data_IF_591597625076
#
_entry.id   IF_591597625076
#
_cell.length_a   1.000
_cell.length_b   1.000
_cell.length_c   1.000
_cell.angle_alpha   90.00
_cell.angle_beta   90.00
_cell.angle_gamma   90.00
#
_symmetry.space_group_name_H-M   'P 1'
#
loop_
_entity.id
_entity.type
_entity.pdbx_description
1 polymer ?
#
# COMPACT_ATOMS: atom_id res chain seq x y z
N UNK A 1 -15.50 37.27 -9.50
CA UNK A 1 -14.74 36.55 -7.89
C UNK A 1 -13.73 36.72 -7.64
N UNK A 2 -13.46 37.15 -6.64
CA UNK A 2 -12.00 37.69 -6.19
C UNK A 2 -11.17 36.25 -5.70
N UNK A 3 -10.29 36.34 -6.03
CA UNK A 3 -8.94 34.91 -5.29
C UNK A 3 -9.04 35.21 -4.55
N UNK A 4 -9.08 34.36 -3.15
CA UNK A 4 -9.10 34.54 -1.48
C UNK A 4 -8.08 33.57 -1.77
N UNK A 5 -7.00 34.67 -1.41
CA UNK A 5 -5.39 34.50 -1.41
C UNK A 5 -5.20 33.44 -0.22
N UNK A 6 -6.06 33.25 0.91
CA UNK A 6 -5.53 32.63 1.69
C UNK A 6 -5.95 31.26 2.18
N UNK A 7 -6.59 30.92 0.95
CA UNK A 7 -6.54 29.04 0.92
C UNK A 7 -6.20 27.98 1.58
N UNK A 8 -4.88 28.27 0.76
CA UNK A 8 -3.58 27.32 0.57
C UNK A 8 -2.91 27.41 2.12
N UNK A 9 -3.52 28.82 3.02
CA UNK A 9 -2.65 28.82 4.91
C UNK A 9 -3.42 29.08 5.72
N UNK A 10 -4.60 28.54 5.09
CA UNK A 10 -5.92 27.84 6.05
C UNK A 10 -5.37 26.26 7.20
N UNK A 11 -4.97 26.51 8.38
CA UNK A 11 -4.74 25.54 9.44
C UNK A 11 -5.15 24.09 9.08
N UNK A 12 -6.88 24.39 8.20
CA UNK A 12 -7.01 22.98 7.57
C UNK A 12 -6.57 22.02 6.77
N UNK A 13 -6.24 23.09 5.87
CA UNK A 13 -5.82 22.55 4.73
C UNK A 13 -3.92 22.30 4.98
N UNK A 14 -3.05 23.27 5.82
CA UNK A 14 -2.03 22.58 5.97
C UNK A 14 -1.84 21.01 7.13
N UNK A 15 -2.83 21.16 7.64
CA UNK A 15 -3.01 20.03 8.36
C UNK A 15 -3.53 19.03 7.73
N UNK A 16 -4.52 18.78 6.80
CA UNK A 16 -4.73 18.44 5.65
C UNK A 16 -3.73 17.66 5.01
N UNK A 17 -2.95 18.41 4.59
CA UNK A 17 -1.52 18.65 3.96
C UNK A 17 -0.25 17.52 4.58
N UNK A 18 -0.18 17.80 5.41
CA UNK A 18 0.76 17.42 6.36
C UNK A 18 0.10 15.74 7.13
N UNK A 19 -1.29 15.58 6.95
CA UNK A 19 -1.87 14.46 7.57
C UNK A 19 -1.52 13.44 6.12
N UNK A 20 -1.72 14.11 5.13
CA UNK A 20 -1.70 13.42 3.29
C UNK A 20 0.06 13.11 3.51
N UNK A 21 0.92 13.85 3.71
CA UNK A 21 2.25 13.53 3.42
C UNK A 21 2.91 12.34 4.44
N UNK A 22 2.64 12.91 6.03
CA UNK A 22 3.22 11.81 7.03
C UNK A 22 2.66 10.33 6.71
N UNK A 23 1.27 10.37 6.73
CA UNK A 23 0.10 8.87 6.68
C UNK A 23 1.10 8.36 5.03
N UNK A 24 0.88 9.26 3.92
CA UNK A 24 1.40 8.13 2.56
C UNK A 24 3.43 8.02 2.66
N UNK A 25 3.96 9.08 3.78
CA UNK A 25 5.05 8.76 3.44
C UNK A 25 5.95 7.61 4.68
N UNK A 26 4.92 7.82 5.63
CA UNK A 26 5.44 6.56 7.05
C UNK A 26 4.34 6.33 7.56
N UNK A 27 3.09 6.59 8.00
CA UNK A 27 1.74 5.92 8.12
C UNK A 27 2.04 4.94 7.64
N UNK A 28 1.54 4.41 6.52
CA UNK A 28 1.25 3.11 5.48
C UNK A 28 2.70 2.30 5.97
N UNK A 29 3.99 2.55 6.18
CA UNK A 29 4.98 1.38 6.52
C UNK A 29 4.68 1.26 7.57
N UNK A 30 4.77 2.25 8.74
CA UNK A 30 5.06 2.23 9.68
C UNK A 30 3.66 1.48 11.03
N UNK A 31 2.48 1.24 10.52
CA UNK A 31 1.33 0.82 10.47
C UNK A 31 0.21 0.40 9.62
N UNK A 32 0.60 -0.31 8.71
CA UNK A 32 -0.65 -1.23 7.86
C UNK A 32 -1.86 -1.54 8.48
N UNK A 33 -2.84 -0.84 8.21
CA UNK A 33 -4.28 -0.94 8.49
C UNK A 33 -5.25 -0.27 7.57
N UNK A 34 -6.56 -0.42 7.79
CA UNK A 34 -7.70 0.08 7.34
C UNK A 34 -7.91 1.07 7.79
N UNK A 35 -7.49 1.89 8.55
CA UNK A 35 -7.35 3.63 9.25
C UNK A 35 -6.74 3.69 8.67
N UNK A 36 -5.18 3.50 8.42
CA UNK A 36 -4.06 4.92 7.80
C UNK A 36 -4.70 4.61 5.99
N UNK A 37 -4.94 3.43 5.40
CA UNK A 37 -5.33 4.12 4.21
C UNK A 37 -6.63 5.18 3.93
N UNK A 38 -7.96 5.29 4.40
CA UNK A 38 -8.58 5.74 4.70
C UNK A 38 -8.31 7.34 5.00
N UNK A 39 -7.63 7.28 5.83
CA UNK A 39 -7.22 8.71 6.41
C UNK A 39 -6.41 9.47 5.56
N UNK A 40 -5.51 8.97 3.98
CA UNK A 40 -5.61 9.59 2.98
C UNK A 40 -6.64 9.92 2.27
N UNK A 41 -7.32 8.95 2.48
CA UNK A 41 -9.08 9.65 1.35
C UNK A 41 -9.23 11.18 1.84
N UNK A 42 -9.55 10.64 3.21
CA UNK A 42 -10.35 11.47 4.05
C UNK A 42 -9.37 13.24 3.84
N UNK A 43 -8.18 13.23 4.37
CA UNK A 43 -7.43 13.94 3.72
C UNK A 43 -7.48 15.08 2.44
N UNK A 44 -6.95 13.85 1.50
CA UNK A 44 -7.07 14.17 0.03
C UNK A 44 -8.39 14.65 -0.54
N UNK A 45 -9.50 14.30 -0.32
CA UNK A 45 -10.85 14.69 -0.37
C UNK A 45 -11.30 16.13 0.34
N UNK A 46 -10.93 16.35 1.55
CA UNK A 46 -10.76 17.70 2.32
C UNK A 46 -10.00 19.07 1.32
N UNK A 47 -8.74 18.10 1.28
CA UNK A 47 -8.10 19.81 0.77
C UNK A 47 -7.97 19.83 -0.48
N UNK A 48 -7.61 18.63 -1.62
CA UNK A 48 -8.19 18.70 -3.21
C UNK A 48 -9.23 19.93 -3.48
N UNK A 49 -10.71 19.82 -3.28
CA UNK A 49 -11.34 20.72 -3.87
C UNK A 49 -11.11 21.89 -3.43
N UNK A 50 -9.99 22.50 -2.69
CA UNK A 50 -9.72 23.86 -1.92
C UNK A 50 -8.54 23.87 -3.04
N UNK A 51 -7.76 23.30 -3.29
CA UNK A 51 -6.91 23.17 -4.05
C UNK A 51 -6.92 23.92 -5.20
N UNK A 52 -8.31 23.07 -6.03
CA UNK A 52 -8.59 23.54 -7.21
C UNK A 52 -9.43 24.83 -7.44
N UNK A 53 -10.25 24.94 -6.34
CA UNK A 53 -10.88 26.62 -6.25
C UNK A 53 -9.55 27.49 -5.61
N UNK A 54 -8.29 27.30 -5.35
CA UNK A 54 -7.17 28.55 -5.48
C UNK A 54 -6.53 28.13 -6.74
N UNK A 55 -6.35 27.69 -7.39
CA UNK A 55 -5.44 27.74 -8.26
C UNK A 55 -6.91 28.00 -9.86
N UNK A 56 -7.74 27.14 -9.59
CA UNK A 56 -8.92 27.89 -10.47
C UNK A 56 -9.59 28.88 -9.97
N UNK A 57 -10.22 29.73 -9.77
CA UNK A 57 -11.13 30.50 -8.80
C UNK A 57 -12.53 30.85 -9.48
N UNK A 58 -12.79 30.46 -10.83
CA UNK A 58 -13.82 29.82 -11.67
C UNK A 58 -14.64 28.50 -10.89
N UNK A 59 -13.91 27.79 -10.57
CA UNK A 59 -14.57 26.47 -10.47
C UNK A 59 -14.88 26.25 -8.86
N UNK A 60 -14.66 27.24 -8.21
CA UNK A 60 -14.84 27.60 -6.74
C UNK A 60 -16.32 26.36 -6.30
N UNK A 61 -16.96 27.04 -7.38
CA UNK A 61 -18.72 26.50 -7.12
C UNK A 61 -18.86 24.65 -7.57
N UNK A 62 -18.17 24.48 -7.92
CA UNK A 62 -17.84 22.95 -9.00
C UNK A 62 -16.99 22.05 -8.02
N UNK A 63 -15.77 22.86 -7.50
CA UNK A 63 -14.46 21.84 -7.19
C UNK A 63 -14.80 20.83 -6.24
N UNK A 64 -16.03 21.11 -5.36
CA UNK A 64 -16.44 19.94 -4.20
C UNK A 64 -17.00 18.88 -5.28
N UNK A 65 -18.16 19.01 -6.01
CA UNK A 65 -18.78 18.23 -6.64
C UNK A 65 -18.40 17.54 -7.49
N UNK A 66 -17.39 18.24 -8.26
CA UNK A 66 -16.55 17.38 -9.07
C UNK A 66 -15.55 16.53 -8.83
N UNK A 67 -15.10 17.03 -7.59
CA UNK A 67 -14.05 16.30 -6.98
C UNK A 67 -14.60 14.72 -5.98
N UNK A 68 -15.86 15.13 -5.93
CA UNK A 68 -16.76 13.83 -5.44
C UNK A 68 -17.26 12.79 -6.45
N UNK A 69 -18.01 13.19 -7.73
CA UNK A 69 -18.00 12.53 -8.68
C UNK A 69 -16.40 12.11 -9.03
N UNK A 70 -15.81 12.36 -8.92
CA UNK A 70 -14.17 12.14 -9.84
C UNK A 70 -14.00 10.82 -8.95
N UNK A 71 -14.14 10.87 -7.40
CA UNK A 71 -13.73 10.08 -6.62
C UNK A 71 -14.39 8.73 -6.59
N UNK A 72 -16.05 9.28 -6.81
CA UNK A 72 -16.72 8.10 -6.71
C UNK A 72 -16.82 7.28 -8.26
N UNK A 73 -16.36 8.07 -9.17
CA UNK A 73 -16.00 7.07 -10.69
C UNK A 73 -14.39 6.50 -10.73
N UNK A 74 -13.29 7.08 -9.64
CA UNK A 74 -12.11 6.38 -9.80
C UNK A 74 -12.35 4.98 -8.93
N UNK A 75 -13.00 5.20 -7.77
CA UNK A 75 -13.30 3.99 -7.46
C UNK A 75 -14.05 2.49 -7.59
N UNK A 76 -14.64 2.59 -8.70
CA UNK A 76 -15.53 1.55 -9.63
C UNK A 76 -14.57 1.02 -10.87
N UNK A 77 -14.62 0.10 -11.30
CA UNK A 77 -14.10 -0.94 -12.63
C UNK A 77 -14.35 0.44 -13.51
N UNK A 78 -15.57 1.22 -13.72
CA UNK A 78 -15.91 1.90 -15.20
C UNK A 78 -14.23 2.49 -15.43
N UNK A 79 -12.87 2.94 -15.00
CA UNK A 79 -12.40 3.60 -14.77
C UNK A 79 -10.79 2.72 -15.39
N UNK A 80 -11.55 1.48 -15.24
CA UNK A 80 -10.08 0.47 -15.63
C UNK A 80 -9.72 0.57 -16.91
N UNK A 81 -10.44 0.54 -17.95
CA UNK A 81 -10.28 0.37 -19.39
C UNK A 81 -9.10 1.83 -20.00
N UNK A 82 -9.46 3.27 -19.05
CA UNK A 82 -8.77 4.35 -19.17
C UNK A 82 -7.56 3.78 -18.66
N UNK A 83 -7.13 3.30 -17.55
CA UNK A 83 -5.97 2.65 -16.67
C UNK A 83 -5.26 2.26 -17.40
N UNK A 84 -6.01 0.73 -18.00
CA UNK A 84 -5.11 0.34 -19.41
C UNK A 84 -4.51 0.81 -20.48
N UNK A 85 -5.61 1.90 -21.14
CA UNK A 85 -4.66 2.41 -22.10
C UNK A 85 -3.90 3.70 -21.59
N UNK A 86 -3.78 3.96 -20.59
CA UNK A 86 -2.86 4.80 -20.26
C UNK A 86 -0.88 4.22 -20.22
N UNK A 87 -1.20 3.11 -19.17
CA UNK A 87 -0.71 2.23 -19.31
C UNK A 87 0.06 1.21 -20.72
N UNK A 88 -0.69 1.27 -21.53
CA UNK A 88 -0.41 1.15 -23.35
C UNK A 88 1.04 1.93 -23.91
N UNK A 89 0.05 3.67 -23.28
CA UNK A 89 0.48 4.43 -23.92
C UNK A 89 2.01 5.15 -23.11
N UNK A 90 2.79 4.79 -21.95
CA UNK A 90 3.27 5.62 -21.11
C UNK A 90 3.91 4.04 -21.07
N UNK A 91 3.81 3.08 -20.90
CA UNK A 91 4.03 1.86 -20.01
C UNK A 91 4.46 2.19 -18.68
N UNK A 92 4.06 3.03 -17.89
CA UNK A 92 3.40 3.53 -16.44
C UNK A 92 2.90 2.44 -15.60
N UNK A 93 3.36 1.70 -14.53
CA UNK A 93 2.33 0.80 -13.71
C UNK A 93 1.49 2.15 -13.22
N UNK A 94 -0.10 1.84 -13.41
CA UNK A 94 -0.70 2.22 -12.49
C UNK A 94 -1.39 1.19 -12.40
N UNK A 95 -1.77 1.04 -10.80
CA UNK A 95 -2.19 -0.08 -10.07
C UNK A 95 -3.40 1.11 -9.11
N UNK A 96 -4.95 0.11 -9.16
CA UNK A 96 -5.96 0.64 -8.11
C UNK A 96 -6.43 -0.28 -7.78
N UNK A 97 -6.63 0.07 -6.27
CA UNK A 97 -7.83 -0.95 -5.50
C UNK A 97 -9.32 -0.21 -5.09
N UNK A 98 -10.35 -1.51 -5.88
CA UNK A 98 -11.44 -1.09 -6.11
C UNK A 98 -11.74 -1.28 -4.45
N UNK A 99 -12.35 -0.15 -3.87
CA UNK A 99 -13.11 -0.25 -2.36
C UNK A 99 -14.15 0.46 -1.82
N UNK A 100 -15.53 -0.35 -2.30
CA UNK A 100 -16.24 0.55 -1.92
C UNK A 100 -16.46 1.39 -0.48
N UNK A 101 -16.00 0.92 0.38
CA UNK A 101 -16.10 1.55 1.94
C UNK A 101 -15.30 2.84 2.01
N UNK A 102 -13.81 3.15 0.85
CA UNK A 102 -13.81 4.55 1.02
C UNK A 102 -14.41 5.26 0.37
N UNK A 103 -15.80 5.10 0.63
CA UNK A 103 -17.18 5.97 -0.01
C UNK A 103 -17.25 6.70 1.52
N UNK A 104 -16.81 6.27 2.62
CA UNK A 104 -16.86 6.98 4.00
C UNK A 104 -16.55 8.16 3.84
N UNK A 105 -15.49 8.28 3.33
CA UNK A 105 -14.80 9.29 2.92
C UNK A 105 -15.05 10.67 2.64
N UNK A 106 -16.02 10.87 1.25
CA UNK A 106 -17.21 11.54 0.77
C UNK A 106 -17.58 12.20 1.75
N UNK A 107 -17.94 12.01 2.92
CA UNK A 107 -18.66 12.49 4.45
C UNK A 107 -18.08 13.84 4.55
N UNK A 108 -16.37 13.88 4.19
CA UNK A 108 -15.60 15.36 4.59
C UNK A 108 -16.22 16.43 3.36
N UNK A 109 -16.53 16.16 2.31
CA UNK A 109 -16.74 16.79 1.52
C UNK A 109 -17.60 18.36 1.78
N UNK A 110 -18.63 18.34 2.71
CA UNK A 110 -19.25 19.58 3.08
C UNK A 110 -18.33 20.35 4.42
N UNK A 111 -17.17 19.55 4.95
CA UNK A 111 -16.33 20.21 5.34
C UNK A 111 -15.38 21.15 4.12
N UNK A 112 -14.89 20.27 3.20
CA UNK A 112 -14.64 21.11 2.50
C UNK A 112 -15.12 22.87 1.35
N UNK A 113 -16.56 22.00 1.79
CA UNK A 113 -17.20 23.40 1.03
C UNK A 113 -17.08 24.51 1.60
N UNK A 114 -17.25 23.98 3.38
CA UNK A 114 -16.94 24.90 4.18
C UNK A 114 -15.64 25.90 4.49
N UNK A 115 -14.83 25.52 3.81
CA UNK A 115 -13.62 26.10 3.84
C UNK A 115 -13.09 26.79 2.63
N UNK A 116 -13.86 26.53 1.68
CA UNK A 116 -14.03 27.07 0.15
C UNK A 116 -14.99 28.43 0.43
N UNK A 117 -16.10 28.43 1.22
CA UNK A 117 -17.13 28.97 1.52
C UNK A 117 -16.62 29.94 2.19
N UNK A 118 -16.24 30.01 3.20
CA UNK A 118 -15.60 30.95 4.58
C UNK A 118 -14.32 31.95 4.16
N UNK A 119 -14.68 33.53 3.65
CA UNK A 119 -13.67 34.05 3.69
C UNK A 119 -12.98 34.32 4.66
N UNK A 120 -11.73 34.28 5.55
CA UNK A 120 -11.38 34.19 6.79
C UNK A 120 -10.69 35.03 6.55
N UNK A 121 -10.28 36.20 7.36
CA UNK A 121 -8.88 37.04 7.35
C UNK A 121 -7.83 36.14 7.43
N UNK A 122 -6.60 36.32 6.58
CA UNK A 122 -5.84 35.73 6.71
C UNK A 122 -4.72 36.36 8.09
N UNK A 123 -3.75 35.03 8.48
CA UNK A 123 -3.13 35.66 9.25
C UNK A 123 -2.25 36.99 8.91
N UNK A 124 -1.79 37.95 9.84
CA UNK A 124 -1.58 39.01 9.47
C UNK A 124 0.14 39.15 9.95
N UNK A 125 0.48 38.58 8.70
CA UNK A 125 2.14 38.52 8.86
C UNK A 125 2.05 39.47 7.08
N UNK A 126 3.49 39.77 7.22
CA UNK A 126 4.20 40.69 5.92
C UNK A 126 3.46 39.86 5.06
N UNK A 127 3.81 40.56 3.75
CA UNK A 127 2.52 40.30 2.60
C UNK A 127 3.59 39.62 1.87
N UNK A 128 5.08 39.71 1.95
CA UNK A 128 6.15 39.26 1.24
C UNK A 128 6.22 37.42 1.79
N UNK A 129 6.18 37.21 2.91
CA UNK A 129 6.18 36.22 3.80
C UNK A 129 5.20 35.37 2.87
N UNK A 130 4.05 35.74 3.47
CA UNK A 130 2.66 35.06 2.95
C UNK A 130 2.55 34.49 1.57
N UNK A 131 3.28 35.46 0.39
CA UNK A 131 3.23 34.86 -0.79
C UNK A 131 4.26 33.69 -1.15
N UNK A 132 5.57 33.91 -0.43
CA UNK A 132 6.50 32.86 -0.53
C UNK A 132 5.92 31.59 -0.27
N UNK A 133 4.82 32.12 1.21
CA UNK A 133 4.16 30.63 1.92
C UNK A 133 3.21 29.71 1.27
N UNK A 134 2.66 30.51 0.45
CA UNK A 134 1.34 29.84 -0.37
C UNK A 134 2.22 29.41 -2.10
N UNK A 135 3.33 30.01 -2.46
CA UNK A 135 3.94 28.99 -3.28
C UNK A 135 4.58 27.82 -3.06
N UNK A 136 5.32 27.86 -1.90
CA UNK A 136 5.76 26.62 -0.96
C UNK A 136 4.45 25.58 -1.30
N UNK A 137 3.65 26.10 -0.23
CA UNK A 137 2.60 25.29 0.00
C UNK A 137 1.39 24.69 -0.63
N UNK A 138 1.42 25.26 -2.09
CA UNK A 138 1.50 25.33 -3.30
C UNK A 138 2.52 23.88 -4.11
N UNK A 139 3.24 24.21 -4.06
CA UNK A 139 4.58 22.92 -4.88
C UNK A 139 4.61 21.97 -4.11
N UNK A 140 4.08 22.02 -2.48
CA UNK A 140 3.79 20.65 -1.89
C UNK A 140 2.94 20.06 -2.05
N UNK A 141 1.43 20.98 -2.32
CA UNK A 141 0.38 20.30 -2.80
C UNK A 141 0.37 19.55 -3.87
N UNK A 142 1.33 19.75 -4.77
CA UNK A 142 1.31 19.19 -6.40
C UNK A 142 1.69 18.33 -6.06
N UNK A 143 2.95 18.25 -5.36
CA UNK A 143 4.05 16.90 -4.80
C UNK A 143 3.15 15.89 -3.79
N UNK A 144 2.36 16.51 -3.31
CA UNK A 144 1.65 15.54 -2.51
C UNK A 144 0.21 14.78 -3.22
N UNK A 145 -0.20 15.04 -4.09
CA UNK A 145 -1.32 14.55 -5.01
C UNK A 145 -0.72 13.81 -5.90
N UNK A 146 0.75 14.17 -6.90
CA UNK A 146 1.57 13.88 -7.83
C UNK A 146 2.45 12.01 -7.51
N UNK A 147 2.16 12.46 -6.34
CA UNK A 147 3.06 11.04 -4.97
C UNK A 147 2.05 10.10 -5.20
N UNK A 148 2.04 9.67 -6.11
CA UNK A 148 1.41 7.92 -6.76
C UNK A 148 2.24 7.34 -5.59
N UNK A 149 1.87 6.67 -4.59
CA UNK A 149 2.39 5.59 -3.93
C UNK A 149 3.10 4.91 -4.47
N UNK A 150 4.40 5.36 -4.48
CA UNK A 150 5.19 4.17 -4.75
C UNK A 150 4.83 2.54 -4.72
N UNK A 151 4.52 1.83 -5.31
CA UNK A 151 4.46 0.43 -4.95
C UNK A 151 5.33 0.23 -3.96
N UNK A 152 5.10 -0.08 -3.12
CA UNK A 152 5.64 -0.79 -1.96
C UNK A 152 6.21 -2.14 -2.84
N UNK A 153 7.58 -2.12 -2.83
CA UNK A 153 8.05 -3.73 -3.63
C UNK A 153 7.06 -4.65 -3.13
N UNK A 154 6.69 -5.09 -4.63
CA UNK A 154 4.97 -6.10 -3.70
C UNK A 154 5.48 -7.14 -3.90
N UNK A 155 5.44 -7.92 -2.44
CA UNK A 155 5.97 -9.01 -2.32
C UNK A 155 5.15 -9.65 -3.58
N UNK A 156 5.62 -10.67 -3.68
CA UNK A 156 5.29 -11.51 -5.07
C UNK A 156 3.51 -11.57 -4.98
N UNK A 157 2.90 -11.83 -5.49
CA UNK A 157 1.47 -12.50 -5.82
C UNK A 157 1.12 -13.67 -5.33
N UNK A 158 0.19 -13.76 -4.10
CA UNK A 158 0.08 -15.25 -3.39
C UNK A 158 -1.10 -15.20 -3.27
N UNK A 159 -1.98 -15.69 -3.34
CA UNK A 159 -3.56 -15.87 -2.36
C UNK A 159 -3.45 -15.33 -1.17
N UNK A 160 -2.36 -15.24 -0.20
CA UNK A 160 -2.43 -15.08 0.79
C UNK A 160 -1.36 -14.30 1.23
N UNK A 161 -1.20 -13.33 1.72
CA UNK A 161 0.22 -12.57 2.21
C UNK A 161 0.19 -12.68 3.66
N UNK A 162 1.85 -13.03 3.84
CA UNK A 162 1.65 -12.94 5.16
C UNK A 162 3.12 -12.24 5.62
N UNK A 163 4.35 -11.67 4.81
CA UNK A 163 5.85 -11.03 5.29
C UNK A 163 6.44 -11.06 6.41
N UNK A 164 6.34 -12.61 6.72
CA UNK A 164 7.04 -12.37 8.16
C UNK A 164 8.20 -12.84 8.08
N UNK A 165 9.70 -12.48 8.85
CA UNK A 165 10.70 -12.99 8.88
C UNK A 165 11.45 -13.76 10.11
N UNK A 166 11.84 -14.63 9.80
CA UNK A 166 12.55 -15.66 10.73
C UNK A 166 13.95 -15.57 11.02
N UNK A 167 14.81 -14.99 12.07
CA UNK A 167 15.90 -15.25 12.25
C UNK A 167 16.80 -16.68 12.54
N UNK A 168 17.41 -17.46 11.86
CA UNK A 168 18.06 -18.61 11.77
C UNK A 168 19.29 -18.33 12.08
N UNK A 169 20.18 -19.32 12.95
CA UNK A 169 21.86 -19.61 13.31
C UNK A 169 22.37 -20.51 12.43
N UNK A 170 22.05 -19.98 11.11
CA UNK A 170 22.68 -21.08 9.79
C UNK A 170 22.91 -20.47 8.48
N UNK A 171 23.75 -21.05 7.55
CA UNK A 171 23.87 -20.51 6.56
C UNK A 171 22.30 -20.51 6.09
N UNK A 172 22.53 -19.92 4.24
CA UNK A 172 21.75 -19.30 3.29
C UNK A 172 21.71 -21.32 2.54
N UNK A 173 22.85 -22.07 2.86
CA UNK A 173 23.45 -23.11 1.76
C UNK A 173 22.86 -23.97 2.82
N UNK A 174 22.87 -24.58 4.22
CA UNK A 174 22.26 -25.37 5.30
C UNK A 174 21.19 -25.19 5.21
N UNK A 175 20.60 -24.25 5.36
CA UNK A 175 18.69 -23.80 5.33
C UNK A 175 18.35 -24.10 3.99
N UNK A 176 18.78 -24.06 2.77
CA UNK A 176 18.35 -24.85 1.73
C UNK A 176 18.16 -26.49 1.47
N UNK A 177 19.37 -27.00 2.30
CA UNK A 177 19.53 -28.58 2.18
C UNK A 177 18.81 -28.98 3.20
N UNK A 178 18.37 -28.16 4.68
CA UNK A 178 17.46 -28.64 5.14
C UNK A 178 16.08 -28.97 5.27
N UNK A 179 15.47 -27.63 4.39
CA UNK A 179 14.46 -27.12 3.65
C UNK A 179 13.79 -28.30 3.04
N UNK A 180 15.20 -29.13 1.96
CA UNK A 180 15.00 -30.28 1.13
C UNK A 180 15.05 -31.57 1.50
N UNK A 181 15.59 -31.38 2.86
CA UNK A 181 15.53 -32.66 3.75
C UNK A 181 13.96 -32.54 4.32
N UNK A 182 13.67 -31.68 4.99
CA UNK A 182 12.18 -31.72 5.52
C UNK A 182 11.32 -31.72 4.15
N UNK A 183 11.30 -32.22 3.12
CA UNK A 183 10.12 -31.90 2.11
C UNK A 183 10.05 -30.86 1.36
N UNK A 184 10.64 -29.66 1.47
CA UNK A 184 10.23 -28.68 1.06
C UNK A 184 11.23 -27.94 -0.06
N UNK A 185 11.41 -28.88 -1.28
CA UNK A 185 12.66 -28.28 -1.93
C UNK A 185 12.45 -27.09 -2.61
N UNK A 186 13.28 -26.11 -2.24
CA UNK A 186 13.25 -24.93 -2.67
C UNK A 186 13.77 -24.53 -3.90
N UNK A 187 13.12 -24.18 -4.95
CA UNK A 187 13.41 -23.88 -6.54
C UNK A 187 13.88 -22.10 -6.20
N UNK A 188 14.54 -21.85 -6.38
CA UNK A 188 15.12 -20.12 -6.43
C UNK A 188 14.58 -19.67 -8.12
N UNK A 189 13.40 -18.58 -7.75
CA UNK A 189 12.93 -18.12 -8.90
C UNK A 189 13.33 -16.50 -9.08
N UNK A 190 13.22 -16.28 -10.29
CA UNK A 190 13.72 -14.36 -10.30
C UNK A 190 12.55 -14.26 -11.19
N UNK A 191 11.95 -13.06 -10.60
CA UNK A 191 10.44 -12.94 -11.67
C UNK A 191 10.83 -11.23 -11.78
N UNK A 192 10.43 -10.89 -12.77
CA UNK A 192 10.61 -9.27 -12.86
C UNK A 192 9.13 -8.97 -12.77
N UNK A 193 8.62 -8.12 -11.48
CA UNK A 193 7.70 -7.27 -10.99
C UNK A 193 6.65 -6.97 -12.96
N UNK A 194 5.78 -7.47 -13.30
CA UNK A 194 5.34 -7.32 -14.44
C UNK A 194 5.23 -5.25 -14.87
N UNK A 195 5.50 -4.36 -13.41
CA UNK A 195 5.61 -3.07 -13.40
C UNK A 195 6.76 -2.49 -13.08
N UNK A 196 7.69 -3.19 -12.81
CA UNK A 196 8.83 -2.40 -11.97
C UNK A 196 10.47 -3.22 -13.10
N UNK A 197 11.22 -2.14 -12.95
CA UNK A 197 12.90 -2.91 -13.54
C UNK A 197 13.36 -3.56 -11.73
N UNK A 198 12.46 -3.84 -10.80
CA UNK A 198 12.99 -4.07 -9.74
C UNK A 198 12.61 -5.92 -9.90
N UNK A 199 14.02 -6.72 -9.82
CA UNK A 199 13.93 -8.23 -9.97
C UNK A 199 13.36 -8.92 -8.49
N UNK A 200 12.31 -9.07 -9.04
CA UNK A 200 12.28 -10.16 -7.57
C UNK A 200 12.91 -11.20 -7.33
N UNK A 201 13.41 -11.63 -6.02
CA UNK A 201 14.33 -12.99 -6.20
C UNK A 201 13.79 -13.81 -5.02
N UNK A 202 13.64 -14.75 -5.41
CA UNK A 202 12.76 -15.35 -4.32
C UNK A 202 12.54 -17.10 -4.35
N UNK A 203 12.56 -18.08 -3.19
CA UNK A 203 12.49 -19.32 -3.17
C UNK A 203 11.42 -19.49 -3.26
N UNK A 204 10.56 -20.54 -4.14
CA UNK A 204 9.47 -21.11 -4.36
C UNK A 204 9.41 -22.91 -4.34
N UNK A 205 8.38 -23.15 -3.29
CA UNK A 205 8.01 -24.57 -3.13
C UNK A 205 7.14 -25.01 -3.35
N UNK A 206 6.79 -25.79 -4.56
CA UNK A 206 5.64 -26.03 -5.26
C UNK A 206 4.92 -27.46 -4.57
N UNK A 207 3.36 -27.54 -4.64
CA UNK A 207 2.44 -28.63 -4.40
C UNK A 207 2.74 -29.15 -2.91
N UNK A 208 2.54 -27.83 -1.87
CA UNK A 208 2.93 -28.62 -0.53
C UNK A 208 1.17 -29.37 -0.19
N UNK A 209 1.88 -30.09 -0.02
CA UNK A 209 0.38 -31.38 0.95
C UNK A 209 0.09 -30.55 2.57
N UNK A 210 -1.02 -30.18 2.40
CA UNK A 210 -1.52 -29.50 3.75
C UNK A 210 -1.58 -30.03 4.81
N UNK A 211 -2.10 -31.88 4.43
CA UNK A 211 -1.61 -32.91 5.83
C UNK A 211 -0.42 -33.06 6.01
N UNK A 212 0.66 -32.48 5.94
CA UNK A 212 2.39 -32.07 6.82
C UNK A 212 1.94 -31.28 7.97
N UNK A 213 1.03 -30.09 7.73
CA UNK A 213 0.42 -29.68 8.94
C UNK A 213 -0.48 -29.18 9.17
N UNK A 214 -1.47 -29.85 9.12
CA UNK A 214 -2.44 -30.54 9.72
C UNK A 214 -3.10 -31.87 9.02
N UNK A 215 -3.11 -32.74 10.15
CA UNK A 215 -3.36 -34.09 9.63
C UNK A 215 -4.66 -34.53 8.73
N UNK A 216 -5.34 -33.91 9.22
CA UNK A 216 -7.12 -33.77 8.85
C UNK A 216 -7.46 -33.15 7.71
N UNK A 217 -6.49 -32.16 7.19
CA UNK A 217 -6.38 -32.11 5.45
C UNK A 217 -5.98 -32.35 4.42
N UNK A 218 -6.96 -32.88 3.88
CA UNK A 218 -6.63 -33.39 2.10
C UNK A 218 -6.06 -32.43 1.03
N UNK A 219 -6.26 -30.99 1.58
CA UNK A 219 -6.21 -30.15 0.24
C UNK A 219 -4.50 -29.95 -0.02
N UNK A 220 -4.05 -29.37 -1.48
CA UNK A 220 -2.66 -29.12 -1.26
C UNK A 220 -1.97 -27.82 -1.93
N UNK A 221 -1.72 -26.48 -1.30
CA UNK A 221 -0.71 -25.65 -1.52
C UNK A 221 -0.13 -25.33 -3.16
N UNK A 222 -1.16 -24.71 -3.84
CA UNK A 222 -0.35 -24.91 -5.14
C UNK A 222 1.29 -24.29 -4.72
N UNK A 223 1.56 -23.65 -4.14
CA UNK A 223 2.99 -22.40 -3.97
C UNK A 223 3.08 -22.12 -2.68
N UNK A 224 4.64 -22.06 -1.94
CA UNK A 224 4.68 -21.23 -0.75
C UNK A 224 5.62 -20.43 -0.86
N UNK A 225 6.01 -19.15 -0.86
CA UNK A 225 7.69 -18.30 -1.80
C UNK A 225 7.69 -17.61 -0.47
N UNK A 226 9.46 -17.34 -0.35
CA UNK A 226 10.12 -16.87 0.55
C UNK A 226 11.05 -16.64 0.47
N UNK A 227 11.72 -15.20 1.34
CA UNK A 227 13.07 -15.19 0.43
C UNK A 227 14.35 -15.51 1.69
N UNK A 228 15.17 -15.98 1.25
CA UNK A 228 16.83 -15.88 2.12
C UNK A 228 17.67 -14.71 1.53
N UNK A 229 18.19 -14.30 2.82
CA UNK A 229 18.92 -13.20 2.70
C UNK A 229 19.80 -13.34 4.05
N UNK A 230 21.02 -12.54 4.19
CA UNK A 230 22.15 -12.20 5.46
C UNK A 230 22.32 -11.02 5.94
N UNK A 231 22.16 -10.26 6.59
CA UNK A 231 22.61 -8.75 6.82
C UNK A 231 24.01 -8.67 7.00
N UNK A 232 24.49 -7.86 6.13
CA UNK A 232 25.92 -7.27 6.12
C UNK A 232 26.57 -7.18 7.84
N UNK A 233 25.41 -6.63 8.73
CA UNK A 233 26.20 -6.40 10.11
C UNK A 233 26.30 -7.91 10.73
N UNK A 234 25.15 -8.78 10.73
CA UNK A 234 25.54 -10.30 10.82
C UNK A 234 25.39 -11.43 10.21
N UNK A 235 26.69 -11.72 9.37
CA UNK A 235 26.61 -12.63 8.24
C UNK A 235 26.63 -14.16 9.06
N UNK A 236 26.46 -14.13 10.00
CA UNK A 236 26.43 -15.41 11.00
C UNK A 236 25.10 -15.84 10.75
N UNK A 237 23.84 -15.03 10.33
CA UNK A 237 22.60 -15.19 10.53
C UNK A 237 21.82 -15.04 9.62
N UNK A 238 20.93 -15.97 9.10
CA UNK A 238 19.79 -15.73 8.02
C UNK A 238 18.69 -15.87 8.57
N UNK A 239 18.43 -14.88 7.47
CA UNK A 239 16.64 -14.64 7.86
C UNK A 239 15.96 -14.97 6.51
N UNK A 240 14.89 -15.94 6.97
CA UNK A 240 13.95 -16.46 6.02
C UNK A 240 12.67 -16.01 6.16
N UNK A 241 12.25 -14.67 4.96
CA UNK A 241 11.14 -14.25 5.37
C UNK A 241 9.99 -14.88 4.51
N UNK A 242 8.99 -15.43 4.77
CA UNK A 242 8.17 -16.09 4.50
C UNK A 242 7.03 -14.63 3.57
N UNK A 243 6.94 -14.92 2.19
CA UNK A 243 5.86 -13.98 1.63
C UNK A 243 5.29 -14.33 1.73
N UNK A 244 4.40 -15.19 1.36
CA UNK A 244 2.83 -15.75 0.91
C UNK A 244 2.86 -17.23 0.46
N UNK A 245 1.53 -17.41 0.63
CA UNK A 245 0.88 -18.80 -0.06
C UNK A 245 0.03 -18.77 -1.03
N UNK A 246 -0.09 -19.58 -2.08
CA UNK A 246 -1.20 -19.96 -2.90
C UNK A 246 -1.57 -21.00 -3.02
N UNK A 247 -2.96 -20.81 -2.73
CA UNK A 247 -4.02 -22.25 -2.96
C UNK A 247 -3.84 -22.39 -5.00
N UNK A 248 -4.52 -23.47 -4.63
CA UNK A 248 -4.85 -24.29 -6.01
C UNK A 248 -6.29 -23.47 -6.00
N UNK A 249 -6.49 -23.39 -7.69
CA UNK A 249 -7.94 -23.21 -8.07
C UNK A 249 -8.73 -21.81 -7.42
N UNK A 250 -8.11 -21.21 -6.64
CA UNK A 250 -8.66 -20.15 -5.50
C UNK A 250 -9.12 -18.90 -6.29
N UNK A 251 -10.19 -18.29 -6.63
CA UNK A 251 -10.43 -16.75 -7.36
C UNK A 251 -10.13 -16.14 -6.19
N UNK A 252 -9.58 -14.80 -6.31
CA UNK A 252 -9.06 -13.70 -5.70
C UNK A 252 -9.84 -13.56 -4.31
N UNK A 253 -9.48 -13.64 -2.98
CA UNK A 253 -10.34 -13.77 -2.09
C UNK A 253 -10.24 -12.26 -1.81
N UNK A 254 -11.14 -11.29 -2.11
CA UNK A 254 -11.47 -10.10 -1.59
C UNK A 254 -12.25 -9.72 0.06
N UNK A 255 -12.20 -10.96 0.74
CA UNK A 255 -12.72 -10.97 2.05
C UNK A 255 -11.22 -10.29 3.10
N UNK A 256 -11.15 -9.01 3.17
CA UNK A 256 -9.96 -8.77 4.70
C UNK A 256 -9.90 -9.33 5.63
N UNK A 257 -10.50 -10.15 6.18
CA UNK A 257 -11.15 -10.71 7.75
C UNK A 257 -10.71 -11.96 7.49
N UNK A 258 -11.16 -12.56 6.51
CA UNK A 258 -10.71 -13.90 5.98
C UNK A 258 -9.12 -13.91 5.92
N UNK A 259 -9.03 -13.24 4.59
CA UNK A 259 -7.58 -13.21 4.55
C UNK A 259 -6.53 -12.87 5.73
N UNK A 260 -7.08 -11.82 6.63
CA UNK A 260 -6.18 -11.24 8.26
C UNK A 260 -6.25 -13.33 8.91
N UNK A 261 -7.19 -13.94 8.76
CA UNK A 261 -7.26 -14.54 9.79
C UNK A 261 -6.35 -15.90 9.18
N UNK A 262 -6.85 -16.08 8.01
CA UNK A 262 -5.75 -17.38 7.04
C UNK A 262 -4.70 -16.64 7.71
N UNK A 263 -3.97 -15.71 6.73
CA UNK A 263 -2.47 -14.69 7.06
C UNK A 263 -1.97 -15.33 8.44
N UNK A 264 -2.46 -15.56 9.78
CA UNK A 264 -2.71 -15.32 10.65
C UNK A 264 -1.83 -17.13 11.16
N UNK A 265 -3.22 -17.84 10.61
CA UNK A 265 -2.94 -19.65 10.97
C UNK A 265 -2.26 -19.85 9.96
N UNK A 266 -1.99 -19.61 8.81
CA UNK A 266 -0.38 -20.04 7.40
C UNK A 266 1.02 -19.96 8.47
N UNK A 267 0.69 -18.55 9.32
CA UNK A 267 1.99 -18.08 9.41
C UNK A 267 1.97 -19.15 10.77
N UNK A 268 1.12 -19.09 11.94
CA UNK A 268 1.34 -20.52 12.79
C UNK A 268 1.66 -21.43 12.40
N UNK A 269 1.31 -22.11 11.19
CA UNK A 269 1.11 -23.00 10.76
C UNK A 269 3.23 -23.64 10.72
N UNK A 270 3.38 -22.44 9.28
CA UNK A 270 4.54 -22.72 9.04
C UNK A 270 5.80 -22.21 10.02
N UNK A 271 5.66 -21.52 10.73
CA UNK A 271 6.59 -20.96 12.15
C UNK A 271 6.44 -22.48 13.42
N UNK A 272 5.56 -23.45 13.57
CA UNK A 272 5.72 -24.16 14.04
C UNK A 272 5.75 -25.89 13.31
N UNK A 273 5.61 -25.97 12.34
CA UNK A 273 6.45 -26.79 10.87
C UNK A 273 7.04 -27.02 10.37
N UNK A 274 7.89 -25.38 10.45
CA UNK A 274 9.03 -25.32 9.36
C UNK A 274 9.94 -24.71 9.84
N UNK A 275 9.45 -23.68 10.92
CA UNK A 275 10.84 -22.66 11.57
C UNK A 275 11.22 -23.33 13.00
N UNK A 276 10.72 -23.81 13.39
CA UNK A 276 10.72 -24.44 15.17
C UNK A 276 11.59 -25.69 14.68
N UNK A 277 11.34 -26.60 14.40
CA UNK A 277 12.46 -27.48 13.46
C UNK A 277 14.09 -27.00 12.58
N UNK A 278 13.85 -25.83 11.98
CA UNK A 278 14.81 -25.58 11.66
C UNK A 278 15.84 -24.91 12.54
N UNK A 279 15.04 -24.19 13.82
CA UNK A 279 16.05 -23.83 15.20
C UNK A 279 16.47 -24.85 15.96
N UNK A 280 15.48 -25.94 16.24
CA UNK A 280 15.46 -27.31 16.81
C UNK A 280 17.12 -27.73 15.93
N UNK A 281 18.39 -27.24 16.29
CA UNK A 281 19.77 -28.13 15.31
C UNK A 281 19.51 -29.74 16.17
N UNK A 282 19.86 -30.70 15.13
CA UNK A 282 20.03 -31.72 16.02
C UNK A 282 21.11 -32.24 16.67
#
# INVERSE_FOLDING_TARGET
MQRDKNLLVQPAFLLGLAVLLLNDGYGKAAFPGLITGKLSDVAGLLIFPVFVAYVVPAAQRVAVPLTGLAFLLWKTPAVTPLIEAFRACTGLPLQRTIDYSDYVALLVLPAAQQLISRRRAGPAWPAGWLQLSRAVVGLVAVVAFSATSLPYASAPSGSVLIDETYALKMSQKQLLARLAQMGYPAVYKQDTVADHPAVLRYYQVDNVALSRWLPEAHDTLANIRFQVYTLASKPDKCYLKLLNVTFRGTPNIDDWRLLRALSRRYEKLFEGRVVRPLRQQP
#
